data_IF_882274844339
#
_entry.id   IF_882274844339
#
_cell.length_a   1.000
_cell.length_b   1.000
_cell.length_c   1.000
_cell.angle_alpha   90.00
_cell.angle_beta   90.00
_cell.angle_gamma   90.00
#
_symmetry.space_group_name_H-M   'P 1'
#
loop_
_entity.id
_entity.type
_entity.pdbx_description
1 polymer ?
#
# COMPACT_ATOMS: atom_id res chain seq x y z
N UNK A 1 17.01 5.31 3.59
CA UNK A 1 17.15 4.05 3.59
C UNK A 1 17.27 3.07 2.24
N UNK A 2 17.73 2.97 1.61
CA UNK A 2 17.40 1.70 0.31
C UNK A 2 17.27 0.27 1.20
N UNK A 3 16.61 0.26 -0.11
CA UNK A 3 15.86 -1.71 0.32
C UNK A 3 16.83 -2.37 0.18
N UNK A 4 17.21 -3.29 1.44
CA UNK A 4 18.29 -4.50 1.41
C UNK A 4 18.43 -4.90 -0.06
N UNK A 5 19.42 -5.67 -0.55
CA UNK A 5 19.33 -6.40 -2.02
C UNK A 5 18.68 -7.61 -2.32
N UNK A 6 18.39 -8.20 -1.04
CA UNK A 6 17.33 -9.16 -1.06
C UNK A 6 15.63 -8.74 -1.62
N UNK A 7 15.21 -7.68 -0.90
CA UNK A 7 14.36 -6.96 -1.77
C UNK A 7 14.40 -6.72 -3.34
N UNK A 8 15.64 -6.12 -3.92
CA UNK A 8 15.37 -5.61 -5.21
C UNK A 8 15.49 -7.08 -6.23
N UNK A 9 15.66 -7.96 -5.38
CA UNK A 9 15.45 -9.48 -6.63
C UNK A 9 14.25 -9.75 -6.46
N UNK A 10 13.18 -9.68 -5.45
CA UNK A 10 11.75 -9.63 -5.86
C UNK A 10 11.11 -8.68 -6.36
N UNK A 11 11.19 -7.31 -6.40
CA UNK A 11 10.59 -6.65 -7.11
C UNK A 11 12.04 -5.55 -7.48
N UNK A 12 11.81 -5.35 -9.17
CA UNK A 12 12.77 -4.20 -9.71
C UNK A 12 12.67 -2.77 -9.00
N UNK A 13 11.89 -2.30 -8.14
CA UNK A 13 11.49 -0.56 -7.84
C UNK A 13 11.98 -1.23 -5.74
N UNK A 14 12.02 -2.12 -5.26
CA UNK A 14 13.08 -2.46 -3.98
C UNK A 14 11.14 -1.97 -2.99
N UNK A 15 10.60 -1.27 -3.29
CA UNK A 15 9.26 -1.07 -2.86
C UNK A 15 8.62 -2.31 -1.60
N UNK A 16 8.58 -2.08 -0.35
CA UNK A 16 8.00 -2.73 0.51
C UNK A 16 6.41 -2.41 -0.10
N UNK A 17 5.01 -3.40 -0.18
CA UNK A 17 5.06 -4.85 0.18
C UNK A 17 4.62 -5.57 -1.02
N UNK A 18 4.88 -6.46 -0.91
CA UNK A 18 5.85 -7.60 -1.97
C UNK A 18 5.18 -9.28 -1.44
N UNK A 19 4.54 -9.88 -2.45
CA UNK A 19 4.32 -11.24 -1.94
C UNK A 19 4.75 -11.88 -3.18
N UNK A 20 5.30 -13.44 -2.71
CA UNK A 20 5.35 -14.35 -3.88
C UNK A 20 4.28 -15.90 -3.28
N UNK A 21 3.93 -15.44 -4.58
CA UNK A 21 2.93 -17.01 -4.43
C UNK A 21 2.86 -17.61 -5.71
N UNK A 22 3.43 -19.27 -5.66
CA UNK A 22 3.25 -20.23 -7.21
C UNK A 22 4.60 -19.53 -8.13
N UNK A 23 5.45 -18.82 -7.54
CA UNK A 23 6.25 -18.35 -8.47
C UNK A 23 5.85 -16.98 -9.06
N UNK A 24 4.77 -16.34 -8.93
CA UNK A 24 4.58 -15.57 -9.43
C UNK A 24 4.37 -13.96 -7.99
N UNK A 25 5.07 -13.14 -8.84
CA UNK A 25 5.32 -12.25 -7.65
C UNK A 25 4.51 -10.43 -7.92
N UNK A 26 3.26 -10.17 -6.23
CA UNK A 26 2.70 -9.61 -6.68
C UNK A 26 3.04 -8.29 -5.82
N UNK A 27 2.86 -7.09 -6.35
CA UNK A 27 2.79 -6.42 -5.77
C UNK A 27 1.88 -4.84 -5.29
N UNK A 28 2.28 -3.40 -5.17
CA UNK A 28 1.67 -2.68 -4.64
C UNK A 28 0.57 -3.23 -3.86
N UNK A 29 0.34 -2.26 -2.88
CA UNK A 29 -0.99 -2.71 -1.47
C UNK A 29 -2.09 -2.93 -1.88
N UNK A 30 -2.76 -2.32 -2.66
CA UNK A 30 -4.02 -2.26 -3.55
C UNK A 30 -3.99 -3.26 -4.25
N UNK A 31 -3.07 -3.62 -4.91
CA UNK A 31 -3.46 -5.18 -5.78
C UNK A 31 -3.07 -5.98 -5.25
N UNK A 32 -1.95 -6.08 -3.94
CA UNK A 32 -2.06 -7.55 -2.92
C UNK A 32 -3.23 -7.87 -2.17
N UNK A 33 -3.90 -6.58 -1.92
CA UNK A 33 -5.41 -6.77 -1.30
C UNK A 33 -6.34 -6.85 -1.63
N UNK A 34 -6.85 -6.83 -3.38
CA UNK A 34 -7.19 -7.62 -4.07
C UNK A 34 -7.12 -8.88 -4.83
N UNK A 35 -6.21 -9.25 -4.48
CA UNK A 35 -5.76 -10.80 -4.98
C UNK A 35 -5.79 -11.37 -3.62
N UNK A 36 -6.02 -11.17 -2.39
CA UNK A 36 -6.16 -11.58 -0.89
C UNK A 36 -7.50 -11.78 -0.69
N UNK A 37 -8.04 -10.99 -1.19
CA UNK A 37 -9.74 -11.17 -1.35
C UNK A 37 -10.12 -12.21 -2.38
N UNK A 38 -9.64 -11.90 -3.64
CA UNK A 38 -10.28 -12.71 -4.55
C UNK A 38 -9.90 -14.29 -4.71
N UNK A 39 -8.64 -14.95 -3.70
CA UNK A 39 -7.99 -15.95 -3.91
C UNK A 39 -8.94 -16.58 -2.55
N UNK A 40 -8.45 -15.75 -1.46
CA UNK A 40 -8.76 -16.36 0.22
C UNK A 40 -10.33 -16.11 0.73
N UNK A 41 -10.73 -14.52 0.20
CA UNK A 41 -12.48 -14.27 0.90
C UNK A 41 -13.17 -15.27 0.01
N UNK A 42 -13.38 -16.33 0.12
CA UNK A 42 -14.30 -17.40 -0.35
C UNK A 42 -15.80 -16.73 0.08
N UNK A 43 -16.03 -16.36 1.45
CA UNK A 43 -17.28 -16.35 2.07
C UNK A 43 -17.30 -14.30 1.88
N UNK A 44 -16.82 -14.02 1.05
CA UNK A 44 -17.02 -12.62 0.89
C UNK A 44 -17.32 -11.58 1.76
N UNK A 45 -16.29 -11.77 3.37
CA UNK A 45 -16.69 -10.98 4.50
C UNK A 45 -15.86 -9.47 4.34
N UNK A 46 -14.48 -9.34 3.00
CA UNK A 46 -13.41 -8.53 2.96
C UNK A 46 -14.10 -7.53 2.18
N UNK A 47 -14.53 -8.16 0.97
CA UNK A 47 -15.03 -7.35 -0.23
C UNK A 47 -16.56 -7.30 -0.30
N UNK A 48 -17.15 -5.98 0.33
CA UNK A 48 -18.69 -5.75 -0.28
C UNK A 48 -19.53 -5.98 -1.53
N UNK A 49 -20.44 -7.08 -1.38
CA UNK A 49 -21.22 -7.49 -2.39
C UNK A 49 -21.99 -6.44 -3.13
N UNK A 50 -22.59 -5.29 -2.42
CA UNK A 50 -23.26 -4.27 -3.24
C UNK A 50 -22.62 -3.52 -3.80
N UNK A 51 -22.89 -3.20 -5.06
CA UNK A 51 -22.54 -1.97 -6.51
C UNK A 51 -22.01 -1.20 -5.80
N UNK A 52 -22.98 -0.41 -4.87
CA UNK A 52 -22.70 0.91 -4.55
C UNK A 52 -21.67 1.26 -3.27
N UNK A 53 -21.73 -0.16 -2.37
CA UNK A 53 -20.96 -0.50 -1.51
C UNK A 53 -19.09 -0.56 -1.48
N UNK A 54 -19.62 -1.32 -2.90
CA UNK A 54 -18.24 -1.81 -4.24
C UNK A 54 -17.13 -0.33 -4.42
N UNK A 55 -18.05 0.37 -4.98
CA UNK A 55 -17.66 1.63 -5.54
C UNK A 55 -17.41 2.67 -4.36
N UNK A 56 -17.80 2.82 -3.20
CA UNK A 56 -17.08 3.55 -2.16
C UNK A 56 -15.68 2.63 -1.60
N UNK A 57 -15.45 1.16 -1.36
CA UNK A 57 -14.70 0.59 -0.67
C UNK A 57 -13.40 0.90 -1.89
N UNK A 58 -13.66 0.95 -3.13
CA UNK A 58 -12.68 1.49 -4.35
C UNK A 58 -11.83 2.79 -4.31
N UNK A 59 -13.07 3.38 -3.59
CA UNK A 59 -12.80 4.90 -3.91
C UNK A 59 -11.86 5.15 -2.70
N UNK A 60 -12.15 4.35 -1.34
CA UNK A 60 -11.16 4.85 -0.53
C UNK A 60 -10.03 4.03 -0.17
N UNK A 61 -9.74 2.86 -0.82
CA UNK A 61 -8.40 2.06 -1.47
C UNK A 61 -7.74 3.34 -2.08
N UNK A 62 -7.99 3.75 -3.38
CA UNK A 62 -7.24 4.66 -3.91
C UNK A 62 -7.29 5.60 -3.60
N UNK A 63 -7.95 6.40 -2.98
CA UNK A 63 -7.63 7.79 -2.04
C UNK A 63 -6.48 7.44 -1.18
N UNK A 64 -6.75 6.42 -0.41
CA UNK A 64 -5.54 6.48 0.48
C UNK A 64 -4.52 6.44 0.05
N UNK A 65 -3.96 5.71 -1.20
CA UNK A 65 -3.21 5.70 -2.00
C UNK A 65 -2.33 6.75 -2.69
N UNK A 66 -3.64 7.31 -3.46
CA UNK A 66 -3.15 8.40 -4.49
C UNK A 66 -2.91 9.99 -4.20
N UNK A 67 -4.38 10.01 -2.88
CA UNK A 67 -4.19 11.42 -2.30
C UNK A 67 -3.59 11.49 -0.87
N UNK A 68 -3.78 10.25 0.14
CA UNK A 68 -3.15 10.96 1.52
C UNK A 68 -2.18 10.18 1.56
N UNK A 69 -1.34 9.35 0.71
CA UNK A 69 0.24 9.17 1.66
C UNK A 69 0.79 10.28 0.78
N UNK A 70 1.12 11.07 -0.13
CA UNK A 70 1.34 12.50 -0.49
C UNK A 70 1.56 13.48 0.62
N UNK A 71 0.24 13.83 0.96
CA UNK A 71 -0.16 14.39 2.26
C UNK A 71 0.71 14.37 3.89
N UNK A 72 0.80 13.28 3.58
CA UNK A 72 1.01 12.20 4.64
C UNK A 72 2.89 12.32 4.97
N UNK A 73 3.19 12.25 3.77
CA UNK A 73 4.90 12.51 3.28
C UNK A 73 5.09 14.25 3.86
N UNK A 74 4.64 14.99 2.92
CA UNK A 74 4.83 16.30 3.20
C UNK A 74 4.70 17.03 4.68
N UNK A 75 3.19 16.49 5.40
CA UNK A 75 3.37 16.52 6.66
C UNK A 75 4.56 15.87 7.43
N UNK A 76 5.07 14.38 7.14
CA UNK A 76 7.00 14.31 7.83
C UNK A 76 7.47 14.70 7.52
N UNK A 77 7.74 15.42 6.44
CA UNK A 77 9.08 16.48 6.27
C UNK A 77 8.88 17.90 7.37
N UNK A 78 7.44 18.30 6.63
CA UNK A 78 7.87 19.54 7.42
C UNK A 78 7.64 19.28 9.09
N UNK A 79 7.14 18.67 9.90
CA UNK A 79 7.37 17.87 10.99
C UNK A 79 9.28 17.53 11.25
N UNK A 80 9.48 16.99 10.67
CA UNK A 80 10.82 16.43 10.78
C UNK A 80 11.95 17.48 10.50
N UNK A 81 11.82 18.42 9.87
CA UNK A 81 12.76 19.19 9.65
C UNK A 81 12.21 20.37 10.51
N UNK A 82 11.13 21.10 11.33
CA UNK A 82 10.85 21.37 12.43
C UNK A 82 12.00 21.07 13.80
N UNK A 83 11.65 19.41 13.93
CA UNK A 83 12.33 19.09 15.55
C UNK A 83 13.82 18.79 14.98
N UNK A 84 14.50 19.19 13.25
CA UNK A 84 15.45 19.05 13.55
C UNK A 84 16.06 20.43 13.71
N UNK A 85 15.55 21.53 13.78
CA UNK A 85 15.93 22.96 13.79
C UNK A 85 15.95 23.71 15.37
N UNK A 86 14.90 22.43 16.12
CA UNK A 86 14.84 22.99 17.63
C UNK A 86 16.28 22.24 18.76
N UNK A 87 16.89 21.43 18.23
CA UNK A 87 17.54 20.76 18.70
C UNK A 87 19.05 21.28 18.46
N UNK A 88 19.45 22.70 17.60
CA UNK A 88 20.42 22.89 17.47
C UNK A 88 20.59 24.50 17.68
#
# INVERSE_FOLDING_TARGET
MLAPPELKKVHPLGKSSVIEEHGMIIAESGVILEYLQETYDGIGRFKPANAQRKQHYRFWLHYAEGSLMPLLLMKLLFTSFWVSRRCR
#
